data_IF_430151777927
#
_entry.id   IF_430151777927
#
_cell.length_a   1.000
_cell.length_b   1.000
_cell.length_c   1.000
_cell.angle_alpha   90.00
_cell.angle_beta   90.00
_cell.angle_gamma   90.00
#
_symmetry.space_group_name_H-M   'P 1'
#
loop_
_entity.id
_entity.type
_entity.pdbx_description
1 polymer ?
#
# COMPACT_ATOMS: atom_id res chain seq x y z
N UNK A 1 29.59 10.77 9.85
CA UNK A 1 28.22 11.00 10.44
C UNK A 1 27.40 9.73 10.41
N UNK A 2 26.67 9.48 11.60
CA UNK A 2 25.38 8.53 11.28
C UNK A 2 24.26 9.37 10.73
N UNK A 3 24.23 8.11 9.46
CA UNK A 3 22.67 8.70 8.78
C UNK A 3 21.60 8.36 9.78
N UNK A 4 20.65 9.31 9.75
CA UNK A 4 19.43 9.53 10.67
C UNK A 4 18.56 9.09 9.89
N UNK A 5 18.01 7.81 9.79
CA UNK A 5 16.68 7.09 9.00
C UNK A 5 15.24 7.48 9.26
N UNK A 6 14.77 8.19 8.01
CA UNK A 6 13.32 8.30 8.13
C UNK A 6 12.53 7.55 7.48
N UNK A 7 11.30 7.71 7.97
CA UNK A 7 10.36 6.71 7.09
C UNK A 7 9.84 7.45 6.60
N UNK A 8 10.09 8.05 5.16
CA UNK A 8 9.45 8.80 3.98
C UNK A 8 8.40 8.38 3.64
N UNK A 9 8.39 7.14 3.12
CA UNK A 9 7.23 6.12 2.62
C UNK A 9 5.60 6.54 3.16
N UNK A 10 5.75 7.11 4.43
CA UNK A 10 4.16 7.55 4.67
C UNK A 10 3.81 8.58 3.89
N UNK A 11 4.54 9.76 3.43
CA UNK A 11 4.32 10.70 2.87
C UNK A 11 3.83 10.99 1.90
N UNK A 12 4.44 9.45 1.21
CA UNK A 12 4.10 9.42 -0.35
C UNK A 12 3.29 9.54 -0.98
N UNK A 13 1.81 9.60 -0.64
CA UNK A 13 0.24 10.37 -1.28
C UNK A 13 0.19 11.63 -1.37
N UNK A 14 1.12 12.14 0.13
CA UNK A 14 0.90 13.91 0.38
C UNK A 14 1.74 14.58 -0.83
N UNK A 15 3.23 13.83 -1.14
CA UNK A 15 3.90 14.38 -1.42
C UNK A 15 3.47 14.44 -3.39
N UNK A 16 2.83 13.47 -3.49
CA UNK A 16 2.44 13.65 -5.09
C UNK A 16 1.12 14.43 -4.97
N UNK A 17 0.60 14.57 -3.99
CA UNK A 17 -0.93 15.71 -4.16
C UNK A 17 -0.10 17.04 -3.98
N UNK A 18 0.58 16.85 -3.62
CA UNK A 18 1.73 18.51 -3.80
C UNK A 18 1.92 18.78 -5.00
N UNK A 19 2.81 17.97 -5.60
CA UNK A 19 3.48 17.63 -6.74
C UNK A 19 2.43 17.92 -8.11
N UNK A 20 1.28 17.62 -7.80
CA UNK A 20 -0.04 17.63 -8.89
C UNK A 20 -0.27 19.07 -9.20
N UNK A 21 -0.38 19.74 -7.59
CA UNK A 21 -0.02 21.07 -7.97
C UNK A 21 0.54 22.54 -7.87
N UNK A 22 1.99 21.39 -8.53
CA UNK A 22 2.99 22.17 -8.91
C UNK A 22 4.03 22.45 -8.22
N UNK A 23 4.18 22.23 -6.96
CA UNK A 23 4.74 22.36 -5.85
C UNK A 23 6.40 21.50 -6.31
N UNK A 24 7.85 22.25 -6.02
CA UNK A 24 8.99 21.60 -6.33
C UNK A 24 9.45 20.68 -5.16
N UNK A 25 10.31 19.79 -5.84
CA UNK A 25 10.77 19.01 -4.72
C UNK A 25 11.62 19.66 -3.01
N UNK A 26 12.40 20.87 -3.28
CA UNK A 26 12.90 21.40 -2.48
C UNK A 26 11.54 22.36 -1.48
N UNK A 27 10.99 22.78 -2.05
CA UNK A 27 9.41 23.71 -1.70
C UNK A 27 9.07 22.07 -0.09
N UNK A 28 8.44 20.91 -0.93
CA UNK A 28 7.97 20.18 -0.23
C UNK A 28 8.97 19.25 0.70
N UNK A 29 10.00 19.53 0.31
CA UNK A 29 11.51 19.11 1.42
C UNK A 29 11.63 19.95 2.80
N UNK A 30 11.17 21.28 2.65
CA UNK A 30 11.37 22.17 3.22
C UNK A 30 9.64 22.36 4.39
N UNK A 31 9.12 22.54 3.91
CA UNK A 31 7.84 21.81 4.99
C UNK A 31 7.79 20.61 6.24
N UNK A 32 8.54 19.80 5.32
CA UNK A 32 8.23 18.39 6.49
C UNK A 32 10.24 18.65 7.01
N UNK A 33 10.84 19.43 7.22
CA UNK A 33 12.58 19.71 7.58
C UNK A 33 13.16 18.36 7.00
N UNK A 34 12.78 18.02 5.55
CA UNK A 34 13.83 17.23 5.46
C UNK A 34 14.93 17.49 4.43
N UNK A 35 15.37 16.60 3.76
CA UNK A 35 16.24 17.10 2.57
C UNK A 35 15.62 16.77 1.28
N UNK A 36 15.99 17.41 -0.15
CA UNK A 36 15.68 17.44 -1.17
C UNK A 36 15.82 16.38 -1.81
N UNK A 37 17.25 15.60 -1.60
CA UNK A 37 17.12 14.64 -1.63
C UNK A 37 16.44 13.04 -1.31
N UNK A 38 15.93 13.11 -0.22
CA UNK A 38 15.11 12.65 0.68
C UNK A 38 13.80 12.47 -0.67
N UNK A 39 13.19 13.50 -0.65
CA UNK A 39 12.30 13.59 -1.90
C UNK A 39 12.32 12.82 -2.94
N UNK A 40 13.68 13.46 -3.50
CA UNK A 40 13.61 12.58 -4.82
C UNK A 40 13.69 11.53 -5.08
N UNK A 41 14.29 10.61 -3.97
CA UNK A 41 14.48 9.28 -3.59
C UNK A 41 13.23 8.81 -3.40
N UNK A 42 12.59 9.59 -2.60
CA UNK A 42 10.85 9.26 -2.79
C UNK A 42 10.25 8.53 -3.95
N UNK A 43 10.33 9.75 -4.16
CA UNK A 43 9.59 9.66 -6.11
C UNK A 43 9.88 9.00 -7.06
N UNK A 44 11.38 8.55 -6.76
CA UNK A 44 12.21 7.24 -7.77
C UNK A 44 12.09 6.50 -7.46
N UNK A 45 11.65 6.22 -5.97
CA UNK A 45 11.29 4.65 -5.73
C UNK A 45 10.00 4.56 -6.38
N UNK A 46 8.95 5.20 -5.92
CA UNK A 46 7.41 5.05 -6.53
C UNK A 46 7.32 4.82 -7.82
N UNK A 47 8.01 5.82 -8.65
CA UNK A 47 7.54 6.00 -10.13
C UNK A 47 8.35 4.26 -10.40
N UNK A 48 9.73 3.75 -9.96
CA UNK A 48 9.81 2.54 -9.84
C UNK A 48 8.79 1.40 -9.57
N UNK A 49 8.25 1.56 -8.79
CA UNK A 49 7.06 0.77 -8.32
C UNK A 49 6.06 0.35 -9.32
N UNK A 50 5.63 2.00 -9.48
CA UNK A 50 4.86 2.22 -10.84
C UNK A 50 5.21 1.46 -11.73
N UNK A 51 6.36 1.68 -12.73
CA UNK A 51 6.80 1.01 -13.71
C UNK A 51 6.90 -1.11 -13.74
N UNK A 52 7.28 -1.19 -12.72
CA UNK A 52 7.02 -2.67 -12.37
C UNK A 52 6.26 -2.99 -12.24
N UNK A 53 4.89 -2.05 -11.55
CA UNK A 53 3.06 -3.25 -12.06
C UNK A 53 2.98 -3.00 -13.32
N UNK A 54 3.18 -1.93 -14.38
CA UNK A 54 2.68 -1.27 -14.98
C UNK A 54 3.43 -2.89 -16.35
N UNK A 55 4.03 -2.99 -15.68
CA UNK A 55 4.91 -4.19 -16.96
C UNK A 55 4.51 -5.38 -16.26
N UNK A 56 3.43 -5.49 -15.46
CA UNK A 56 3.21 -7.08 -14.61
C UNK A 56 3.70 -7.66 -13.43
N UNK A 57 4.13 -6.82 -12.81
CA UNK A 57 4.88 -7.50 -11.61
C UNK A 57 3.85 -7.43 -10.69
N UNK A 58 3.22 -8.52 -9.91
CA UNK A 58 2.72 -8.75 -8.74
C UNK A 58 3.23 -8.42 -7.69
N UNK A 59 3.20 -7.77 -6.91
CA UNK A 59 3.79 -7.34 -5.39
C UNK A 59 3.64 -8.58 -4.49
N UNK A 60 4.85 -8.76 -3.94
CA UNK A 60 4.93 -10.46 -2.87
C UNK A 60 4.59 -9.74 -1.57
N UNK A 61 3.64 -10.65 -0.64
CA UNK A 61 3.58 -10.32 0.59
C UNK A 61 4.84 -10.23 1.24
N UNK A 62 4.90 -8.87 2.07
CA UNK A 62 6.40 -8.68 3.10
C UNK A 62 6.48 -10.17 4.02
N UNK A 63 7.69 -10.68 3.70
CA UNK A 63 8.51 -11.43 4.72
C UNK A 63 8.65 -12.65 3.53
N UNK A 64 9.40 -13.64 4.44
CA UNK A 64 9.56 -14.64 3.17
C UNK A 64 9.24 -15.52 2.87
N UNK A 65 9.36 -15.73 1.47
CA UNK A 65 8.22 -16.79 0.96
C UNK A 65 7.64 -18.41 1.42
N UNK A 66 6.23 -18.18 1.58
CA UNK A 66 6.19 -19.50 2.23
C UNK A 66 7.02 -20.99 1.34
N UNK A 67 7.50 -21.86 1.95
CA UNK A 67 8.01 -23.03 1.58
C UNK A 67 7.36 -23.96 0.50
N UNK A 68 5.76 -24.03 0.80
CA UNK A 68 4.98 -24.18 0.17
C UNK A 68 4.08 -23.07 -0.74
N UNK A 69 3.86 -22.68 -1.76
CA UNK A 69 3.11 -21.59 -1.69
C UNK A 69 1.50 -22.71 -2.09
N UNK A 70 0.32 -22.12 -1.44
CA UNK A 70 -1.01 -22.46 -1.47
C UNK A 70 -1.40 -22.51 -2.65
N UNK A 71 -1.50 -24.05 -3.48
CA UNK A 71 -2.33 -23.95 -4.52
C UNK A 71 -3.57 -23.09 -4.94
N UNK A 72 -3.54 -22.24 -6.04
CA UNK A 72 -4.69 -21.68 -6.54
C UNK A 72 -6.05 -22.17 -5.74
N UNK A 73 -6.49 -23.27 -5.88
CA UNK A 73 -7.89 -24.56 -4.97
C UNK A 73 -8.02 -23.91 -4.01
N UNK A 74 -6.52 -24.52 -3.13
CA UNK A 74 -6.30 -23.83 -1.90
C UNK A 74 -6.46 -22.32 -1.25
N UNK A 75 -6.28 -21.09 -2.61
CA UNK A 75 -6.42 -20.19 -2.27
C UNK A 75 -8.05 -19.45 -2.21
N UNK A 76 -8.58 -20.10 -3.45
CA UNK A 76 -10.64 -19.89 -3.89
C UNK A 76 -10.97 -20.29 -2.58
N UNK A 77 -10.56 -21.52 -2.14
CA UNK A 77 -11.43 -22.09 -0.50
C UNK A 77 -11.25 -21.29 0.06
N UNK A 78 -9.81 -20.68 0.45
CA UNK A 78 -9.73 -19.78 1.56
C UNK A 78 -10.54 -18.54 1.68
N UNK A 79 -10.54 -18.04 0.60
CA UNK A 79 -11.26 -16.77 0.22
C UNK A 79 -12.81 -17.13 -0.09
N UNK A 80 -13.90 -18.44 -0.08
CA UNK A 80 -14.95 -18.88 -0.58
C UNK A 80 -15.14 -19.05 1.51
N UNK A 81 -14.41 -19.24 2.52
CA UNK A 81 -15.14 -19.03 3.84
C UNK A 81 -14.61 -17.60 4.11
N UNK A 82 -13.87 -16.84 3.98
CA UNK A 82 -13.89 -15.40 4.38
C UNK A 82 -15.39 -15.10 3.47
N UNK A 83 -15.47 -15.40 2.71
CA UNK A 83 -17.09 -14.84 2.08
C UNK A 83 -18.39 -14.92 2.48
N UNK A 84 -17.96 -15.95 2.87
CA UNK A 84 -19.28 -16.71 3.90
C UNK A 84 -19.37 -16.23 5.11
N UNK A 85 -18.31 -15.94 5.67
CA UNK A 85 -18.63 -15.86 7.19
C UNK A 85 -18.68 -14.41 7.02
N UNK A 86 -18.21 -13.23 6.14
CA UNK A 86 -18.82 -11.64 5.91
C UNK A 86 -20.41 -11.75 5.75
N UNK A 87 -20.67 -12.49 4.84
CA UNK A 87 -22.47 -12.57 4.32
C UNK A 87 -22.55 -13.29 5.47
N UNK A 88 -22.85 -14.34 6.49
CA UNK A 88 -23.31 -14.56 7.31
C UNK A 88 -23.10 -13.42 8.72
N UNK A 89 -22.21 -12.62 9.02
CA UNK A 89 -22.21 -11.54 10.07
C UNK A 89 -23.01 -10.27 9.58
N UNK A 90 -23.16 -10.00 8.05
CA UNK A 90 -23.91 -9.03 7.28
C UNK A 90 -25.73 -10.07 7.62
N UNK A 91 -25.92 -10.77 7.51
CA UNK A 91 -26.88 -11.41 7.69
C UNK A 91 -27.39 -11.15 9.09
N UNK A 92 -26.56 -11.26 10.34
CA UNK A 92 -27.08 -11.51 11.45
C UNK A 92 -27.17 -10.25 11.54
N UNK A 93 -26.71 -9.28 11.60
CA UNK A 93 -26.52 -7.53 11.31
C UNK A 93 -27.81 -7.41 11.09
N UNK A 94 -28.12 -7.81 9.78
CA UNK A 94 -29.37 -7.38 9.15
C UNK A 94 -30.53 -7.57 9.58
N UNK A 95 -30.73 -8.95 10.23
CA UNK A 95 -31.48 -9.71 11.27
C UNK A 95 -32.02 -8.80 12.40
N UNK A 96 -30.83 -8.55 13.24
CA UNK A 96 -30.89 -7.61 14.84
C UNK A 96 -31.51 -5.98 14.00
N UNK A 97 -31.61 -5.82 12.95
CA UNK A 97 -31.58 -4.51 12.50
C UNK A 97 -33.36 -4.61 12.44
N UNK A 98 -33.81 -5.32 12.42
CA UNK A 98 -35.20 -5.51 11.44
C UNK A 98 -35.09 -5.67 10.15
N UNK A 99 -34.12 -5.60 9.64
CA UNK A 99 -34.26 -5.30 7.64
C UNK A 99 -34.00 -6.87 7.31
N UNK A 100 -34.95 -7.76 6.74
CA UNK A 100 -34.61 -8.96 6.12
C UNK A 100 -34.90 -8.81 4.58
#
# INVERSE_FOLDING_TARGET
MSRKYTKVELLSEEVFRRKAVGETNREIAESYGLTKYQIKQLVSRQHRKARMIANGYVPRLKGRPRQNPADEERSRNNELIELRMKVELLQNFLSEAGRK
#
